data_IF_169578278673
#
_entry.id   IF_169578278673
#
_cell.length_a   1.000
_cell.length_b   1.000
_cell.length_c   1.000
_cell.angle_alpha   90.00
_cell.angle_beta   90.00
_cell.angle_gamma   90.00
#
_symmetry.space_group_name_H-M   'P 1'
#
loop_
_entity.id
_entity.type
_entity.pdbx_description
1 polymer ?
#
# COMPACT_ATOMS: atom_id res chain seq x y z
N UNK A 1 5.31 9.94 -23.48
CA UNK A 1 3.74 9.16 -23.30
C UNK A 1 4.22 8.46 -22.02
N UNK A 2 3.79 8.35 -20.70
CA UNK A 2 4.22 7.62 -19.09
C UNK A 2 3.95 6.34 -19.36
N UNK A 3 4.81 5.67 -18.26
CA UNK A 3 5.05 4.29 -18.31
C UNK A 3 3.43 3.50 -18.25
N UNK A 4 3.01 4.47 -17.15
CA UNK A 4 1.93 4.25 -16.92
C UNK A 4 0.65 3.51 -17.53
N UNK A 5 0.89 4.37 -18.76
CA UNK A 5 -0.18 3.87 -19.82
C UNK A 5 0.10 2.84 -20.63
N UNK A 6 1.81 2.60 -20.75
CA UNK A 6 2.40 1.24 -20.96
C UNK A 6 2.04 0.13 -20.44
N UNK A 7 2.03 0.24 -18.83
CA UNK A 7 1.58 -1.07 -17.85
C UNK A 7 0.18 -1.19 -18.17
N UNK A 8 -1.09 -0.72 -18.42
CA UNK A 8 -2.22 -0.44 -18.60
C UNK A 8 -2.44 -1.97 -19.92
N UNK A 9 -1.29 -0.93 -21.37
CA UNK A 9 -1.30 -2.16 -22.09
C UNK A 9 -0.71 -3.90 -22.14
N UNK A 10 0.13 -3.49 -21.69
CA UNK A 10 1.12 -4.86 -21.51
C UNK A 10 0.41 -6.17 -20.50
N UNK A 11 -0.75 -5.75 -19.92
CA UNK A 11 -1.59 -6.52 -19.01
C UNK A 11 -2.63 -6.92 -19.88
N UNK A 12 -2.95 -6.62 -20.81
CA UNK A 12 -4.06 -6.62 -21.52
C UNK A 12 -3.97 -7.81 -22.89
N UNK A 13 -3.19 -8.37 -23.10
CA UNK A 13 -2.62 -8.87 -23.71
C UNK A 13 -2.76 -10.55 -23.86
N UNK A 14 -3.54 -10.78 -23.75
CA UNK A 14 -3.84 -12.70 -23.73
C UNK A 14 -5.18 -12.32 -24.39
N UNK A 15 -5.51 -13.34 -25.77
CA UNK A 15 -7.06 -13.44 -26.24
C UNK A 15 -7.52 -14.13 -25.94
N UNK A 16 -8.99 -13.64 -25.49
CA UNK A 16 -9.82 -13.94 -26.32
C UNK A 16 -11.27 -13.44 -25.67
N UNK A 17 -12.57 -14.04 -26.47
CA UNK A 17 -13.51 -12.54 -26.01
C UNK A 17 -13.96 -12.47 -24.80
N UNK A 18 -13.49 -12.28 -23.97
CA UNK A 18 -13.73 -12.64 -22.41
C UNK A 18 -13.30 -11.04 -21.55
N UNK A 19 -14.53 -10.87 -20.87
CA UNK A 19 -14.68 -9.59 -20.73
C UNK A 19 -13.76 -8.47 -20.47
N UNK A 20 -14.61 -7.42 -21.25
CA UNK A 20 -13.98 -6.13 -21.70
C UNK A 20 -13.59 -5.29 -20.21
N UNK A 21 -13.26 -5.74 -19.11
CA UNK A 21 -13.14 -5.05 -17.87
C UNK A 21 -11.53 -4.90 -17.64
N UNK A 22 -11.27 -3.78 -17.88
CA UNK A 22 -9.37 -3.32 -17.43
C UNK A 22 -9.18 -3.86 -15.94
N UNK A 23 -8.10 -4.79 -15.56
CA UNK A 23 -7.64 -4.92 -14.44
C UNK A 23 -7.31 -3.56 -14.35
N UNK A 24 -7.49 -3.55 -12.72
CA UNK A 24 -7.57 -2.14 -11.35
C UNK A 24 -6.06 -2.72 -10.72
N UNK A 25 -4.77 -2.13 -10.90
CA UNK A 25 -3.72 -2.12 -9.98
C UNK A 25 -3.71 -2.16 -8.88
N UNK A 26 -3.13 -2.70 -7.83
CA UNK A 26 -3.70 -2.72 -6.20
C UNK A 26 -2.71 -3.32 -5.81
N UNK A 27 -2.65 -3.26 -4.47
CA UNK A 27 -1.32 -3.88 -3.75
C UNK A 27 -2.22 -3.81 -2.27
N UNK A 28 -1.47 -4.96 -1.45
CA UNK A 28 -2.19 -5.52 -0.24
C UNK A 28 -1.21 -5.73 0.41
N UNK A 29 -0.70 -5.25 2.26
CA UNK A 29 0.31 -5.91 2.73
C UNK A 29 -0.53 -6.55 3.91
N UNK A 30 -0.17 -7.62 4.34
CA UNK A 30 -0.17 -8.29 5.34
C UNK A 30 1.08 -8.09 6.65
N UNK A 31 0.47 -6.92 7.81
CA UNK A 31 1.31 -6.66 8.65
C UNK A 31 1.42 -8.13 9.67
N UNK A 32 2.59 -8.57 10.14
CA UNK A 32 2.64 -9.76 10.78
C UNK A 32 3.59 -9.16 12.09
N UNK A 33 3.30 -10.17 13.20
CA UNK A 33 4.15 -9.85 14.50
C UNK A 33 3.99 -10.86 14.99
N UNK A 34 5.33 -11.04 16.21
CA UNK A 34 5.21 -12.27 16.92
C UNK A 34 4.45 -11.61 18.07
N UNK A 35 3.37 -13.05 18.74
CA UNK A 35 2.69 -11.91 19.84
C UNK A 35 2.76 -13.62 20.79
N UNK A 36 3.11 -13.82 21.81
CA UNK A 36 3.09 -15.08 22.88
C UNK A 36 3.26 -16.45 21.73
N UNK A 37 4.20 -15.83 21.22
CA UNK A 37 5.04 -17.30 20.32
C UNK A 37 3.95 -17.59 18.97
N UNK A 38 3.22 -16.85 18.80
CA UNK A 38 2.40 -17.04 17.41
C UNK A 38 2.42 -15.87 17.22
N UNK A 39 2.17 -16.62 15.39
CA UNK A 39 2.50 -15.25 14.60
C UNK A 39 0.33 -14.69 14.39
N UNK A 40 0.89 -13.00 14.51
CA UNK A 40 -0.43 -12.54 14.56
C UNK A 40 -0.50 -11.88 13.32
N UNK A 41 -1.08 -11.65 12.80
CA UNK A 41 -1.48 -10.63 11.13
C UNK A 41 -3.25 -9.88 11.61
N UNK A 42 -2.68 -8.54 11.30
CA UNK A 42 -3.78 -7.09 11.41
C UNK A 42 -4.31 -7.27 10.27
N UNK A 43 -5.62 -7.61 10.25
CA UNK A 43 -6.62 -7.42 9.90
C UNK A 43 -7.92 -6.28 9.85
N UNK A 44 -8.61 -5.80 8.92
CA UNK A 44 -9.53 -4.91 9.05
C UNK A 44 -10.99 -5.60 8.71
N UNK A 45 -11.93 -5.52 8.92
CA UNK A 45 -13.30 -5.45 8.44
C UNK A 45 -14.12 -4.53 7.78
N UNK A 46 -14.63 -4.60 7.08
CA UNK A 46 -14.81 -3.58 5.51
C UNK A 46 -16.20 -3.31 6.22
N UNK A 47 -16.80 -2.20 6.34
CA UNK A 47 -18.01 -1.59 6.21
C UNK A 47 -19.01 -2.54 5.17
N UNK A 48 -20.03 -2.73 5.57
CA UNK A 48 -21.41 -3.23 4.98
C UNK A 48 -21.83 -2.84 3.66
N UNK A 49 -21.31 -1.62 3.24
CA UNK A 49 -21.90 -0.80 2.33
C UNK A 49 -20.96 -0.63 1.31
N UNK A 50 -19.65 -1.41 1.44
CA UNK A 50 -18.53 -1.45 0.62
C UNK A 50 -18.56 -2.67 -0.41
N UNK A 51 -17.77 -2.35 -1.26
CA UNK A 51 -17.19 -4.12 -2.14
C UNK A 51 -16.99 -4.68 -1.19
N UNK A 52 -17.28 -6.35 -1.33
CA UNK A 52 -17.33 -7.65 -0.14
C UNK A 52 -17.53 -6.91 1.53
N UNK A 53 -18.39 -6.10 2.13
CA UNK A 53 -18.78 -5.65 3.06
C UNK A 53 -18.91 -6.94 4.20
N UNK A 54 -18.38 -6.73 5.24
CA UNK A 54 -18.30 -7.44 6.32
C UNK A 54 -17.26 -8.60 6.68
N UNK A 55 -16.26 -8.81 5.08
CA UNK A 55 -15.30 -9.72 4.79
C UNK A 55 -14.19 -8.76 5.40
N UNK A 56 -13.48 -9.77 6.52
CA UNK A 56 -11.92 -9.20 6.52
C UNK A 56 -11.16 -9.33 5.51
N UNK A 57 -10.48 -8.50 5.44
CA UNK A 57 -9.56 -8.10 4.53
C UNK A 57 -8.04 -7.39 5.26
N UNK A 58 -7.00 -7.70 4.18
CA UNK A 58 -5.27 -6.75 4.87
C UNK A 58 -5.61 -5.26 4.22
N UNK A 59 -4.83 -4.52 4.83
CA UNK A 59 -5.01 -3.16 4.56
C UNK A 59 -4.44 -3.12 2.88
N UNK A 60 -5.00 -2.44 2.12
CA UNK A 60 -4.43 -2.41 0.62
C UNK A 60 -5.40 -1.80 -0.01
N UNK A 61 -5.15 -1.07 -1.38
CA UNK A 61 -6.19 -0.29 -2.71
C UNK A 61 -5.72 -0.56 -3.73
N UNK A 62 -5.94 0.64 -4.39
CA UNK A 62 -5.28 0.72 -5.93
C UNK A 62 -3.84 1.63 -6.09
N UNK A 63 -3.28 0.76 -6.95
CA UNK A 63 -2.35 1.79 -7.25
C UNK A 63 -2.52 2.94 -7.84
N UNK A 64 -2.50 4.09 -7.52
CA UNK A 64 -2.90 5.28 -7.53
C UNK A 64 -1.71 6.17 -8.51
N UNK A 65 -1.93 7.21 -9.49
CA UNK A 65 -0.91 7.87 -10.04
C UNK A 65 0.33 8.74 -9.18
N UNK A 66 -0.71 9.26 -8.51
CA UNK A 66 0.43 9.85 -7.32
C UNK A 66 1.60 8.76 -6.71
N UNK A 67 1.51 7.94 -6.25
CA UNK A 67 2.39 6.55 -6.07
C UNK A 67 3.30 6.66 -7.25
N UNK A 68 3.61 7.16 -8.52
CA UNK A 68 4.57 7.35 -9.48
C UNK A 68 5.56 8.78 -8.99
N UNK A 69 6.00 8.43 -7.92
CA UNK A 69 6.87 9.35 -7.35
C UNK A 69 8.22 9.90 -8.39
N UNK A 70 8.62 11.20 -8.83
CA UNK A 70 9.52 11.71 -9.36
C UNK A 70 10.74 12.01 -8.41
N UNK A 71 11.68 11.35 -9.07
CA UNK A 71 13.34 11.06 -7.97
C UNK A 71 12.84 10.45 -6.34
N UNK A 72 12.22 9.03 -7.14
CA UNK A 72 12.07 7.92 -5.42
C UNK A 72 13.07 7.50 -5.11
N UNK A 73 14.26 7.62 -5.85
CA UNK A 73 15.31 7.00 -4.69
C UNK A 73 15.70 7.89 -3.86
N UNK A 74 15.55 9.06 -3.44
CA UNK A 74 15.32 9.93 -2.47
C UNK A 74 14.53 9.45 -1.22
N UNK A 75 13.35 8.71 -1.54
CA UNK A 75 12.48 7.72 -0.62
C UNK A 75 12.52 6.40 -0.61
N UNK A 76 13.03 5.84 -1.39
CA UNK A 76 13.42 4.63 -1.37
C UNK A 76 14.69 4.35 -1.78
N UNK A 77 16.17 4.43 -1.42
CA UNK A 77 17.37 4.37 -1.42
C UNK A 77 17.97 2.94 -1.40
N UNK A 78 17.08 2.05 -0.75
CA UNK A 78 17.04 0.40 -0.68
C UNK A 78 16.59 -0.25 -2.08
N UNK A 79 15.51 0.16 -2.35
CA UNK A 79 15.12 -0.75 -3.26
C UNK A 79 14.66 0.17 -4.64
N UNK A 80 15.59 -0.10 -6.11
CA UNK A 80 14.99 1.17 -7.37
C UNK A 80 14.16 -0.08 -8.20
N UNK A 81 13.29 0.75 -8.62
CA UNK A 81 12.19 0.09 -9.73
C UNK A 81 12.85 -0.85 -10.40
N UNK A 82 14.22 -1.33 -11.35
CA UNK A 82 14.72 -1.95 -11.86
C UNK A 82 14.48 -3.34 -10.98
N UNK A 83 15.03 -3.51 -9.31
CA UNK A 83 14.75 -4.69 -8.95
C UNK A 83 13.58 -4.90 -8.23
N UNK A 84 12.90 -4.04 -7.98
CA UNK A 84 10.82 -4.09 -7.81
C UNK A 84 10.61 -4.76 -9.03
N UNK A 85 10.48 -4.01 -10.06
CA UNK A 85 9.97 -4.99 -11.13
C UNK A 85 10.48 -6.14 -11.98
N UNK A 86 11.85 -6.42 -11.19
CA UNK A 86 12.26 -7.98 -11.04
C UNK A 86 11.47 -8.67 -10.51
N UNK A 87 11.24 -8.71 -9.42
CA UNK A 87 10.71 -9.13 -7.95
C UNK A 87 9.55 -9.71 -8.90
N UNK A 88 8.34 -8.51 -9.35
CA UNK A 88 7.21 -8.61 -9.51
C UNK A 88 6.85 -9.53 -11.07
N UNK A 89 8.20 -9.95 -11.44
CA UNK A 89 8.19 -10.29 -13.04
C UNK A 89 7.38 -9.15 -14.43
N UNK A 90 8.13 -8.23 -14.08
CA UNK A 90 7.39 -7.01 -15.17
C UNK A 90 8.41 -6.25 -15.52
N UNK A 91 8.14 -5.63 -16.92
CA UNK A 91 9.40 -4.79 -17.69
C UNK A 91 9.38 -4.02 -16.78
N UNK A 92 8.48 -2.85 -15.86
CA UNK A 92 9.11 -1.86 -15.47
C UNK A 92 8.06 -1.24 -14.51
N UNK A 93 7.88 0.03 -13.74
CA UNK A 93 6.61 0.38 -12.93
C UNK A 93 6.36 -0.62 -11.69
N UNK A 94 7.72 -1.13 -11.33
CA UNK A 94 7.34 -2.38 -9.77
C UNK A 94 7.35 -1.72 -8.85
N UNK A 95 8.36 -0.53 -8.69
CA UNK A 95 8.71 -0.13 -7.40
C UNK A 95 6.94 0.86 -6.95
N UNK A 96 5.93 1.45 -7.98
CA UNK A 96 4.63 1.90 -7.52
C UNK A 96 3.93 1.23 -6.70
N UNK A 97 3.81 -0.26 -6.58
CA UNK A 97 3.21 -1.41 -5.59
C UNK A 97 3.90 -1.23 -4.33
N UNK A 98 5.22 -1.16 -4.27
CA UNK A 98 5.59 -1.01 -2.99
C UNK A 98 5.26 0.14 -2.46
N UNK A 99 5.31 1.38 -3.11
CA UNK A 99 4.63 3.35 -2.87
C UNK A 99 2.78 2.92 -2.23
N UNK A 100 2.39 2.01 -3.35
CA UNK A 100 0.69 2.16 -3.31
C UNK A 100 0.62 1.11 -1.74
N UNK A 101 1.27 0.08 -1.69
CA UNK A 101 0.87 -0.42 -0.41
C UNK A 101 1.38 0.34 0.55
N UNK A 102 2.61 0.83 0.63
CA UNK A 102 2.78 1.63 1.87
C UNK A 102 1.74 2.74 2.43
N UNK A 103 1.18 3.29 1.61
CA UNK A 103 0.13 4.16 1.29
C UNK A 103 -1.11 4.24 2.03
N UNK A 104 -1.60 2.90 1.59
CA UNK A 104 -2.71 2.18 1.35
C UNK A 104 -2.79 1.37 2.98
N UNK A 105 -1.35 0.90 3.32
CA UNK A 105 -1.26 0.47 4.49
C UNK A 105 -1.73 1.81 5.86
N UNK A 106 -0.71 3.17 5.32
CA UNK A 106 -1.12 3.65 6.36
C UNK A 106 -2.64 4.42 6.46
N UNK A 107 -3.16 5.23 5.23
CA UNK A 107 -4.30 5.18 5.58
C UNK A 107 -5.42 4.79 6.29
N UNK A 108 -5.40 3.13 5.36
CA UNK A 108 -6.01 2.59 6.65
C UNK A 108 -6.29 1.71 7.96
N UNK A 109 -4.37 1.30 8.40
CA UNK A 109 -4.22 1.30 9.70
C UNK A 109 -3.56 2.30 10.44
N UNK A 110 -3.49 3.09 9.90
CA UNK A 110 -2.41 4.14 10.44
C UNK A 110 -0.95 3.55 10.74
N UNK A 111 -0.59 3.11 10.51
CA UNK A 111 0.69 2.26 10.16
C UNK A 111 1.46 3.30 9.08
N UNK A 112 2.53 3.82 9.09
CA UNK A 112 3.44 3.84 8.02
C UNK A 112 4.67 3.48 7.98
N UNK A 113 4.75 2.21 6.59
CA UNK A 113 5.96 2.00 6.72
C UNK A 113 7.38 2.93 6.37
N UNK A 114 7.58 3.48 7.17
CA UNK A 114 8.71 4.79 6.62
C UNK A 114 9.41 4.95 8.39
N UNK A 115 10.60 5.56 7.93
CA UNK A 115 11.68 5.53 9.17
C UNK A 115 12.72 6.95 9.22
N UNK A 116 12.87 7.94 10.07
CA UNK A 116 14.03 8.65 10.05
C UNK A 116 14.96 8.48 11.24
N UNK A 117 15.97 8.13 11.32
CA UNK A 117 16.92 7.51 12.21
C UNK A 117 17.25 8.78 12.83
N UNK A 118 17.44 10.05 12.20
CA UNK A 118 18.22 11.20 12.93
C UNK A 118 17.20 11.64 14.39
N UNK A 119 15.91 11.74 13.44
CA UNK A 119 14.68 12.16 14.21
C UNK A 119 14.11 11.02 15.15
N UNK A 120 14.25 9.76 15.70
CA UNK A 120 14.14 8.75 16.15
C UNK A 120 13.17 8.27 15.31
N UNK A 121 12.52 8.19 14.21
CA UNK A 121 11.51 7.56 13.81
C UNK A 121 11.73 6.56 13.21
N UNK A 122 10.58 5.87 13.81
CA UNK A 122 10.83 4.16 13.78
C UNK A 122 9.65 3.72 13.12
N UNK A 123 9.56 3.23 12.09
CA UNK A 123 8.03 3.00 11.07
C UNK A 123 6.91 3.71 11.45
N UNK A 124 7.42 5.05 11.20
CA UNK A 124 6.11 6.11 11.11
C UNK A 124 5.73 6.12 12.82
N UNK A 125 6.20 6.00 14.07
CA UNK A 125 5.91 6.06 15.14
C UNK A 125 6.28 7.79 15.35
N UNK A 126 5.34 8.56 15.57
CA UNK A 126 5.04 9.25 15.84
C UNK A 126 4.73 9.49 17.09
N UNK A 127 5.23 11.25 18.30
CA UNK A 127 4.77 11.02 19.73
C UNK A 127 4.19 12.99 20.07
N UNK A 128 3.37 13.59 20.84
CA UNK A 128 3.30 14.64 20.70
C UNK A 128 2.51 15.60 19.42
N UNK A 129 3.24 16.53 19.26
CA UNK A 129 2.24 17.45 18.32
C UNK A 129 2.65 16.83 16.64
N UNK A 130 3.41 15.91 16.74
CA UNK A 130 3.84 15.51 15.41
C UNK A 130 3.09 14.48 14.86
N UNK A 131 2.57 13.75 15.61
CA UNK A 131 1.68 12.30 15.99
C UNK A 131 0.07 13.07 15.41
N UNK A 132 -0.25 14.50 15.74
CA UNK A 132 -1.67 15.38 15.50
C UNK A 132 -0.94 15.71 14.12
N UNK A 133 -0.17 16.43 13.49
CA UNK A 133 0.12 16.62 12.23
C UNK A 133 -0.22 15.65 11.33
N UNK A 134 0.52 14.10 11.68
CA UNK A 134 0.78 13.00 10.81
C UNK A 134 -1.57 12.42 10.71
N UNK A 135 -1.95 12.69 11.89
CA UNK A 135 -3.23 12.20 11.81
C UNK A 135 -3.78 13.40 11.08
N UNK A 136 -3.48 14.31 10.96
CA UNK A 136 -4.36 15.38 9.68
C UNK A 136 -4.00 15.00 8.33
N UNK A 137 -2.63 14.32 8.07
CA UNK A 137 -2.30 14.22 7.00
C UNK A 137 -3.13 12.81 6.26
N UNK A 138 -3.12 11.93 7.35
CA UNK A 138 -3.98 10.81 7.29
C UNK A 138 -5.44 10.89 6.81
N UNK A 139 -6.19 11.95 7.81
CA UNK A 139 -7.93 12.50 7.50
C UNK A 139 -7.71 13.07 5.81
N UNK A 140 -6.25 13.69 5.41
CA UNK A 140 -6.86 14.35 4.03
C UNK A 140 -6.49 13.23 2.91
N UNK A 141 -5.83 12.38 2.91
CA UNK A 141 -5.48 11.36 2.10
C UNK A 141 -6.91 10.57 1.69
N UNK A 142 -7.33 10.33 3.25
CA UNK A 142 -9.13 9.48 3.35
C UNK A 142 -9.77 10.35 2.50
N UNK A 143 -9.67 12.03 2.29
CA UNK A 143 -10.70 12.47 2.05
C UNK A 143 -10.02 12.40 -0.08
N UNK A 144 -9.37 11.92 -0.31
CA UNK A 144 -8.87 11.21 -1.67
C UNK A 144 -8.16 12.83 -2.14
N UNK A 145 -7.13 13.81 -1.25
CA UNK A 145 -6.12 14.04 -1.17
C UNK A 145 -5.28 13.95 -2.09
N UNK A 146 -4.32 13.96 -2.63
CA UNK A 146 -2.99 13.83 -2.73
C UNK A 146 -1.79 14.37 -2.04
N UNK A 147 -1.51 13.94 -0.98
CA UNK A 147 -0.70 14.60 0.10
C UNK A 147 -0.20 13.21 0.86
N UNK A 148 0.44 12.53 0.44
CA UNK A 148 1.33 11.67 0.71
C UNK A 148 2.62 11.60 0.33
N UNK A 149 3.23 12.32 -0.64
CA UNK A 149 4.72 13.18 -0.47
C UNK A 149 5.26 14.02 0.19
N UNK A 150 3.97 14.95 0.19
CA UNK A 150 4.00 15.69 1.51
C UNK A 150 4.60 15.39 2.78
N UNK A 151 3.40 15.03 3.58
CA UNK A 151 3.75 14.17 4.47
C UNK A 151 5.32 13.33 4.88
N UNK A 152 5.95 12.70 3.56
CA UNK A 152 7.28 12.35 3.64
C UNK A 152 8.10 13.37 3.33
N UNK A 153 8.13 14.47 2.88
CA UNK A 153 8.79 15.36 2.75
C UNK A 153 9.40 16.03 4.31
N UNK A 154 8.11 16.59 4.65
CA UNK A 154 8.18 17.06 5.95
C UNK A 154 8.50 16.74 6.97
N UNK A 155 8.54 15.07 7.35
CA UNK A 155 9.55 14.36 8.18
C UNK A 155 10.46 14.05 8.03
N UNK A 156 10.92 14.17 6.77
CA UNK A 156 12.17 13.50 6.27
C UNK A 156 11.85 12.47 6.18
N UNK A 157 11.26 11.68 5.66
CA UNK A 157 10.94 10.15 6.01
C UNK A 157 11.97 9.22 4.61
N UNK A 158 12.42 8.12 5.23
CA UNK A 158 12.82 6.76 3.92
C UNK A 158 11.81 5.66 4.51
N UNK A 159 11.01 5.40 3.01
CA UNK A 159 10.37 4.36 3.33
C UNK A 159 11.02 3.19 3.32
N UNK A 160 10.07 2.68 3.63
CA UNK A 160 11.06 1.17 4.38
C UNK A 160 10.98 -0.11 3.39
N UNK A 161 10.91 0.23 2.24
CA UNK A 161 10.70 -0.73 1.14
C UNK A 161 11.74 -1.82 0.59
N UNK A 162 12.73 -2.08 1.71
CA UNK A 162 13.53 -3.06 1.36
C UNK A 162 13.12 -4.43 2.42
N UNK A 163 12.26 -3.67 3.52
CA UNK A 163 11.97 -4.48 4.43
C UNK A 163 10.14 -5.28 4.08
N UNK A 164 9.88 -4.56 3.25
CA UNK A 164 8.39 -5.34 2.49
C UNK A 164 8.64 -6.64 1.33
N UNK A 165 8.30 -7.26 1.84
CA UNK A 165 8.16 -8.16 0.97
C UNK A 165 7.37 -8.77 -0.18
N UNK A 166 7.47 -9.09 -1.29
CA UNK A 166 6.51 -9.49 -2.13
C UNK A 166 6.44 -11.03 -2.46
N UNK A 167 5.21 -11.35 -2.50
CA UNK A 167 4.68 -12.62 -1.75
C UNK A 167 3.96 -13.15 -2.90
N UNK A 168 2.74 -12.75 -3.12
CA UNK A 168 2.22 -13.20 -4.49
C UNK A 168 1.18 -12.46 -5.24
N UNK A 169 0.55 -12.71 -6.59
CA UNK A 169 -0.40 -11.72 -7.34
C UNK A 169 -1.36 -12.65 -7.35
N UNK A 170 -2.78 -12.23 -7.16
CA UNK A 170 -3.86 -12.31 -7.63
C UNK A 170 -4.61 -11.46 -8.58
N UNK A 171 -5.46 -12.40 -9.32
CA UNK A 171 -6.24 -11.88 -10.03
C UNK A 171 -7.48 -11.59 -10.32
N UNK A 172 -8.65 -10.94 -9.58
CA UNK A 172 -10.24 -11.27 -9.70
C UNK A 172 -10.26 -11.91 -10.62
N UNK A 173 -10.90 -13.10 -10.36
CA UNK A 173 -11.93 -13.61 -11.75
C UNK A 173 -12.81 -13.22 -12.85
N UNK A 174 -13.02 -13.25 -13.77
CA UNK A 174 -13.82 -12.71 -14.77
C UNK A 174 -15.05 -12.57 -14.67
N UNK A 175 -15.96 -13.25 -14.00
CA UNK A 175 -17.58 -12.81 -13.54
C UNK A 175 -17.92 -11.78 -12.58
N UNK A 176 -16.34 -11.06 -12.19
CA UNK A 176 -16.61 -10.21 -11.23
C UNK A 176 -16.97 -9.14 -12.27
N UNK A 177 -17.93 -7.59 -11.54
CA UNK A 177 -18.47 -6.90 -12.16
C UNK A 177 -16.72 -5.68 -11.92
N UNK A 178 -16.01 -5.53 -10.96
CA UNK A 178 -14.69 -5.06 -10.79
C UNK A 178 -13.96 -5.86 -10.48
N UNK A 179 -12.55 -5.63 -11.33
CA UNK A 179 -11.47 -7.10 -11.22
C UNK A 179 -10.14 -5.96 -11.13
N UNK A 180 -9.24 -6.44 -10.06
CA UNK A 180 -8.30 -6.44 -9.53
C UNK A 180 -7.13 -7.04 -10.01
N UNK A 181 -5.86 -6.45 -10.52
CA UNK A 181 -4.70 -7.19 -10.21
C UNK A 181 -3.84 -6.60 -8.91
N UNK A 182 -3.78 -7.61 -8.06
CA UNK A 182 -3.63 -6.81 -6.95
C UNK A 182 -2.11 -7.74 -6.60
N UNK A 183 -1.22 -7.35 -6.07
CA UNK A 183 0.24 -7.99 -5.71
C UNK A 183 0.31 -7.22 -4.11
N UNK A 184 0.47 -8.69 -3.62
CA UNK A 184 0.29 -8.99 -1.94
C UNK A 184 1.88 -8.80 -1.51
N UNK A 185 1.92 -8.48 -0.35
CA UNK A 185 3.30 -7.86 0.39
C UNK A 185 3.11 -8.63 1.70
N UNK A 186 4.13 -8.96 2.12
CA UNK A 186 4.41 -9.13 3.88
C UNK A 186 5.68 -8.06 4.37
N UNK A 187 4.81 -7.57 5.88
CA UNK A 187 6.14 -6.84 6.15
C UNK A 187 5.92 -6.89 8.10
N UNK A 188 7.00 -6.42 8.92
CA UNK A 188 6.95 -6.87 9.93
C UNK A 188 5.67 -5.22 10.53
N UNK A 189 4.83 -6.35 11.62
CA UNK A 189 4.31 -5.36 11.85
C UNK A 189 5.33 -4.22 13.37
N UNK A 190 5.55 -2.91 13.75
CA UNK A 190 5.49 -2.22 14.16
C UNK A 190 4.53 -2.68 15.59
N UNK A 191 5.55 -2.32 17.05
CA UNK A 191 4.93 -2.42 18.12
C UNK A 191 3.61 -0.96 18.45
N UNK A 192 3.25 -0.23 17.53
CA UNK A 192 2.51 0.25 17.72
C UNK A 192 1.09 -0.26 17.18
N UNK A 193 0.34 0.09 18.51
CA UNK A 193 -1.19 -0.49 17.95
C UNK A 193 -1.92 -0.04 16.62
N UNK A 194 -1.84 -0.97 15.50
CA UNK A 194 -2.62 -0.40 14.65
C UNK A 194 -4.31 -0.08 14.74
N UNK A 195 -4.45 0.33 13.96
CA UNK A 195 -6.16 1.07 13.94
C UNK A 195 -6.77 0.91 12.72
N UNK A 196 -8.35 0.64 12.74
CA UNK A 196 -8.81 0.75 11.13
C UNK A 196 -9.25 2.23 11.38
N UNK A 197 -10.01 2.76 9.89
CA UNK A 197 -10.02 3.92 9.41
C UNK A 197 -11.20 4.70 9.57
N UNK A 198 -12.15 3.58 10.37
CA UNK A 198 -13.66 4.29 10.90
C UNK A 198 -14.62 4.40 9.39
N UNK A 199 -13.94 4.36 7.79
CA UNK A 199 -14.53 4.77 6.91
C UNK A 199 -15.03 3.52 5.96
N UNK A 200 -13.72 2.64 5.47
CA UNK A 200 -13.84 1.28 4.74
C UNK A 200 -14.11 0.34 5.80
N UNK A 201 -12.98 0.26 6.75
CA UNK A 201 -12.73 -0.18 7.79
C UNK A 201 -13.67 -0.06 9.24
N UNK A 202 -14.41 -0.84 9.88
CA UNK A 202 -14.68 -0.71 11.07
C UNK A 202 -14.45 -1.43 11.91
N UNK A 203 -13.62 -2.54 12.24
CA UNK A 203 -12.92 -3.21 13.07
C UNK A 203 -11.95 -3.40 12.38
N UNK A 204 -10.91 -4.15 13.89
CA UNK A 204 -9.56 -4.25 13.08
C UNK A 204 -8.90 -5.43 14.49
N UNK A 205 -8.39 -6.37 13.86
CA UNK A 205 -8.26 -7.27 14.96
C UNK A 205 -6.66 -7.85 14.92
#
# INVERSE_FOLDING_TARGET
MNDYQNYKINHTLSNTNESKQPLIPAATVLLVRDHNSKIEVFMIKRAMKTNFGGAWVFPGGKVDSSDDIKNISKYSPLLNDEEASKRLGIKSGGLIYWIACIRECFEESGILLADNEQKKISKGWFKGSDEEIVNQYKKQLLQGKDVFLELIDKFDLTLSTNEIAYISHWITPKIEKRRYSTRFFIARCPNQLATHDGLEGVESR
#
